data_IF_252165709348
#
_entry.id   IF_252165709348
#
_cell.length_a   1.000
_cell.length_b   1.000
_cell.length_c   1.000
_cell.angle_alpha   90.00
_cell.angle_beta   90.00
_cell.angle_gamma   90.00
#
_symmetry.space_group_name_H-M   'P 1'
#
loop_
_entity.id
_entity.type
_entity.pdbx_description
1 polymer ?
#
# COMPACT_ATOMS: atom_id res chain seq x y z
N UNK A 1 1.65 9.54 -10.70
CA UNK A 1 1.89 8.09 -10.13
C UNK A 1 2.36 7.14 -11.44
N UNK A 2 3.22 6.21 -10.93
CA UNK A 2 3.59 5.42 -12.10
C UNK A 2 2.37 3.89 -12.45
N UNK A 3 2.18 4.19 -13.48
CA UNK A 3 1.11 2.98 -14.02
C UNK A 3 1.20 1.42 -13.40
N UNK A 4 2.37 0.75 -13.27
CA UNK A 4 2.61 -0.15 -12.82
C UNK A 4 2.09 -0.31 -11.39
N UNK A 5 1.97 1.12 -10.72
CA UNK A 5 1.90 1.01 -9.25
C UNK A 5 0.82 0.99 -8.94
N UNK A 6 -0.16 1.55 -9.82
CA UNK A 6 -1.51 1.36 -9.83
C UNK A 6 -2.03 0.04 -10.18
N UNK A 7 -1.44 -0.60 -11.22
CA UNK A 7 -2.16 -1.98 -11.51
C UNK A 7 -1.57 -3.14 -10.15
N UNK A 8 -0.66 -2.65 -9.38
CA UNK A 8 0.10 -3.85 -8.61
C UNK A 8 -1.44 -3.23 -6.81
N UNK A 9 -1.54 -2.04 -7.35
CA UNK A 9 -2.43 -1.97 -6.11
C UNK A 9 -3.99 -2.42 -6.22
N UNK A 10 -4.21 -2.34 -7.50
CA UNK A 10 -5.73 -3.23 -8.13
C UNK A 10 -5.45 -4.74 -8.02
N UNK A 11 -5.01 -5.04 -8.35
CA UNK A 11 -4.15 -6.83 -7.99
C UNK A 11 -4.27 -7.12 -6.38
N UNK A 12 -3.28 -6.86 -6.07
CA UNK A 12 -3.89 -7.15 -4.22
C UNK A 12 -4.59 -6.28 -3.79
N UNK A 13 -5.69 -5.60 -4.31
CA UNK A 13 -7.03 -5.37 -3.78
C UNK A 13 -8.53 -6.18 -4.10
N UNK A 14 -7.71 -6.72 -5.40
CA UNK A 14 -8.91 -7.76 -6.04
C UNK A 14 -8.27 -9.39 -5.71
N UNK A 15 -6.76 -9.66 -5.27
CA UNK A 15 -6.44 -10.71 -4.43
C UNK A 15 -7.06 -10.93 -2.89
N UNK A 16 -7.40 -9.86 -2.05
CA UNK A 16 -8.26 -9.85 -0.80
C UNK A 16 -9.61 -10.06 -0.95
N UNK A 17 -10.17 -9.27 -2.03
CA UNK A 17 -11.19 -9.39 -2.12
C UNK A 17 -11.84 -10.86 -2.48
N UNK A 18 -11.05 -11.47 -3.40
CA UNK A 18 -11.70 -13.01 -3.66
C UNK A 18 -11.56 -13.87 -2.24
N UNK A 19 -10.94 -13.36 -1.22
CA UNK A 19 -10.94 -14.14 0.09
C UNK A 19 -11.62 -13.44 1.41
N UNK A 20 -11.59 -12.24 1.25
CA UNK A 20 -12.75 -11.61 2.48
C UNK A 20 -12.90 -10.18 1.95
N UNK A 21 -14.18 -9.96 1.44
CA UNK A 21 -13.85 -8.26 1.06
C UNK A 21 -13.98 -7.63 2.31
N UNK A 22 -14.06 -7.76 3.04
CA UNK A 22 -13.39 -6.53 4.41
C UNK A 22 -12.10 -6.41 4.88
N UNK A 23 -10.87 -7.55 4.21
CA UNK A 23 -9.99 -7.49 4.38
C UNK A 23 -9.48 -6.61 3.06
N UNK A 24 -9.88 -6.41 1.73
CA UNK A 24 -9.97 -5.52 0.75
C UNK A 24 -10.22 -4.24 0.55
N UNK A 25 -11.61 -4.03 2.03
CA UNK A 25 -11.89 -2.89 2.03
C UNK A 25 -10.39 -1.95 2.82
N UNK A 26 -10.08 -2.79 3.91
CA UNK A 26 -9.20 -2.59 4.84
C UNK A 26 -7.96 -1.94 4.33
N UNK A 27 -7.84 -2.82 3.26
CA UNK A 27 -5.83 -2.97 2.21
C UNK A 27 -6.22 -1.44 1.78
N UNK A 28 -7.17 -0.78 1.39
CA UNK A 28 -7.33 0.09 0.35
C UNK A 28 -7.28 1.58 1.50
N UNK A 29 -8.18 1.16 2.61
CA UNK A 29 -8.30 2.48 3.33
C UNK A 29 -6.81 2.92 3.97
N UNK A 30 -6.03 1.63 4.26
CA UNK A 30 -4.74 1.78 4.78
C UNK A 30 -4.16 2.04 3.57
N UNK A 31 -4.04 2.06 2.40
CA UNK A 31 -2.93 1.77 1.63
C UNK A 31 -3.44 3.68 1.25
N UNK A 32 -4.74 4.44 1.12
CA UNK A 32 -5.03 5.70 0.85
C UNK A 32 -4.87 6.98 1.62
N UNK A 33 -4.90 6.10 3.05
CA UNK A 33 -4.16 6.89 4.41
C UNK A 33 -2.56 7.06 4.16
N UNK A 34 -1.76 5.84 3.48
CA UNK A 34 -0.29 5.90 3.49
C UNK A 34 0.29 7.18 2.32
N UNK A 35 -0.77 6.74 1.20
CA UNK A 35 -0.34 8.23 0.66
C UNK A 35 -0.92 9.46 0.62
N UNK A 36 -1.71 9.55 2.02
CA UNK A 36 -1.72 11.26 2.24
C UNK A 36 -0.71 11.75 3.07
N UNK A 37 -0.35 10.74 4.16
CA UNK A 37 0.85 10.63 4.31
C UNK A 37 2.10 10.88 3.55
N UNK A 38 2.51 10.33 2.72
CA UNK A 38 3.56 10.39 1.89
C UNK A 38 3.39 12.07 1.09
N UNK A 39 2.51 12.53 0.83
CA UNK A 39 2.09 14.05 -0.03
C UNK A 39 2.04 14.45 0.90
N UNK A 40 1.21 14.73 2.64
CA UNK A 40 1.70 15.43 3.43
C UNK A 40 3.32 15.71 4.17
N UNK A 41 3.88 14.53 4.21
CA UNK A 41 5.07 14.58 5.15
C UNK A 41 6.31 13.61 4.31
N UNK A 42 6.94 13.58 3.08
CA UNK A 42 7.18 12.98 1.94
C UNK A 42 9.05 12.79 3.14
N UNK A 43 9.24 13.75 3.94
CA UNK A 43 10.83 13.65 4.06
C UNK A 43 10.14 12.21 6.01
N UNK A 44 9.45 12.16 6.23
CA UNK A 44 8.82 11.37 7.56
C UNK A 44 9.26 10.08 7.38
N UNK A 45 9.82 8.99 6.16
CA UNK A 45 10.43 8.17 5.91
C UNK A 45 11.90 8.21 5.86
N UNK A 46 13.16 7.47 6.72
CA UNK A 46 14.30 7.08 6.33
C UNK A 46 14.38 7.06 4.54
N UNK A 47 15.54 7.84 4.38
CA UNK A 47 15.84 7.76 2.58
C UNK A 47 17.00 5.72 2.95
N UNK A 48 16.23 5.22 1.45
CA UNK A 48 17.07 3.76 1.92
C UNK A 48 17.00 3.64 0.35
N UNK A 49 18.68 3.70 -0.49
CA UNK A 49 19.07 4.27 -1.30
C UNK A 49 18.88 5.80 -2.04
N UNK A 50 18.28 5.74 -2.88
CA UNK A 50 17.24 6.70 -3.50
C UNK A 50 15.96 6.97 -3.44
N UNK A 51 15.49 5.82 -2.39
CA UNK A 51 13.49 6.04 -2.58
C UNK A 51 13.54 6.21 -0.68
N UNK A 52 12.15 5.90 -0.62
CA UNK A 52 11.56 5.43 0.55
C UNK A 52 10.65 4.69 0.76
N UNK A 53 10.64 4.11 2.30
CA UNK A 53 9.65 2.75 2.08
C UNK A 53 8.81 3.37 3.49
N UNK A 54 7.64 3.28 2.58
CA UNK A 54 6.43 3.87 3.64
C UNK A 54 5.33 2.17 3.79
N UNK A 55 5.50 1.64 4.83
CA UNK A 55 5.05 0.06 5.51
C UNK A 55 3.64 0.49 6.25
N UNK A 56 2.58 0.21 5.82
CA UNK A 56 1.16 -0.33 6.03
C UNK A 56 0.79 -1.30 7.23
N UNK A 57 -0.01 -1.32 7.55
CA UNK A 57 -0.35 -2.40 8.89
C UNK A 57 -1.17 -4.03 7.98
N UNK A 58 -1.81 -3.43 6.68
CA UNK A 58 -2.61 -4.79 5.82
C UNK A 58 -1.40 -5.50 5.03
N UNK A 59 -0.41 -5.07 5.23
CA UNK A 59 0.54 -5.68 4.48
C UNK A 59 1.41 -7.17 4.71
N UNK A 60 0.21 -8.02 5.28
CA UNK A 60 0.85 -8.95 6.08
C UNK A 60 1.29 -10.16 4.88
N UNK A 61 2.62 -9.68 4.73
CA UNK A 61 3.12 -11.44 3.78
C UNK A 61 2.28 -12.30 3.16
N UNK A 62 1.72 -12.42 2.38
CA UNK A 62 0.98 -13.58 1.88
C UNK A 62 2.27 -14.24 0.81
N UNK A 63 3.53 -14.88 1.48
CA UNK A 63 4.35 -15.28 1.22
C UNK A 63 5.39 -15.89 1.84
N UNK A 64 4.50 -17.57 2.47
CA UNK A 64 5.95 -18.51 2.10
C UNK A 64 5.00 -19.56 1.94
#
# INVERSE_FOLDING_TARGET
MHPRAVAEGEEAAAWYAERDPRVAARFGEELEATLGLIVEAPDRWPTYLDTRRALFRGGTSAGR
#
